data_IF_756688453804
#
_entry.id   IF_756688453804
#
_cell.length_a   1.000
_cell.length_b   1.000
_cell.length_c   1.000
_cell.angle_alpha   90.00
_cell.angle_beta   90.00
_cell.angle_gamma   90.00
#
_symmetry.space_group_name_H-M   'P 1'
#
loop_
_entity.id
_entity.type
_entity.pdbx_description
1 polymer ?
#
# COMPACT_ATOMS: atom_id res chain seq x y z
N UNK A 1 5.47 -2.59 18.19
CA UNK A 1 3.99 -2.15 18.19
C UNK A 1 3.28 -3.57 18.20
N UNK A 2 2.01 -3.39 18.25
CA UNK A 2 1.41 -4.82 18.22
C UNK A 2 0.86 -4.63 16.64
N UNK A 3 0.47 -6.08 16.27
CA UNK A 3 0.08 -6.53 14.95
C UNK A 3 -1.28 -5.08 14.39
N UNK A 4 -2.27 -4.88 15.33
CA UNK A 4 -3.48 -3.92 15.06
C UNK A 4 -2.77 -2.17 15.00
N UNK A 5 -1.60 -2.14 15.67
CA UNK A 5 -1.12 -0.81 16.06
C UNK A 5 -0.24 -0.38 14.61
N UNK A 6 0.42 -1.91 13.87
CA UNK A 6 1.25 -1.46 12.92
C UNK A 6 0.36 -0.84 11.68
N UNK A 7 -0.92 -2.16 11.65
CA UNK A 7 -2.12 -1.96 10.78
C UNK A 7 -2.67 -0.33 10.75
N UNK A 8 -2.75 0.22 12.02
CA UNK A 8 -4.06 1.04 11.82
C UNK A 8 -2.50 2.49 11.55
N UNK A 9 -1.38 2.07 11.71
CA UNK A 9 -0.68 3.38 11.86
C UNK A 9 0.03 3.42 9.93
N UNK A 10 -0.42 1.89 9.54
CA UNK A 10 -0.56 1.89 7.96
C UNK A 10 -1.35 2.91 7.03
N UNK A 11 -2.87 2.65 8.08
CA UNK A 11 -4.16 2.78 7.48
C UNK A 11 -3.99 4.26 7.43
N UNK A 12 -3.40 5.36 8.59
CA UNK A 12 -3.68 6.64 8.83
C UNK A 12 -2.66 7.40 7.45
N UNK A 13 -1.42 6.74 7.78
CA UNK A 13 -0.58 7.03 6.05
C UNK A 13 -1.66 6.98 5.07
N UNK A 14 -1.91 5.58 4.79
CA UNK A 14 -2.47 5.80 3.27
C UNK A 14 -4.02 6.66 3.14
N UNK A 15 -4.55 7.35 4.10
CA UNK A 15 -5.77 7.76 4.38
C UNK A 15 -5.39 8.67 4.06
N UNK A 16 -4.13 9.58 3.10
CA UNK A 16 -3.51 10.39 2.41
C UNK A 16 -3.31 10.30 0.74
N UNK A 17 -3.64 9.20 0.36
CA UNK A 17 -3.88 8.38 -0.81
C UNK A 17 -5.35 8.60 -1.49
N UNK A 18 -6.30 8.77 -0.52
CA UNK A 18 -8.09 8.58 -0.04
C UNK A 18 -7.63 9.75 -1.37
N UNK A 19 -8.99 8.73 -1.89
CA UNK A 19 -9.25 9.55 -3.37
C UNK A 19 -11.14 10.27 -3.52
N UNK A 20 -11.18 11.41 -3.33
CA UNK A 20 -12.41 11.87 -3.26
C UNK A 20 -13.46 11.05 -3.83
N UNK A 21 -13.23 10.28 -5.11
CA UNK A 21 -14.08 9.69 -5.56
C UNK A 21 -14.57 8.22 -4.77
N UNK A 22 -14.05 8.13 -3.92
CA UNK A 22 -14.52 6.93 -3.01
C UNK A 22 -15.03 7.22 -2.03
N UNK A 23 -15.61 8.18 -1.84
CA UNK A 23 -17.01 8.74 -0.60
C UNK A 23 -15.78 8.38 0.90
N UNK A 24 -17.21 7.99 1.55
CA UNK A 24 -17.12 8.07 3.19
C UNK A 24 -16.66 6.26 3.30
N UNK A 25 -15.49 5.64 2.70
CA UNK A 25 -15.13 4.25 3.27
C UNK A 25 -14.32 4.10 4.35
N UNK A 26 -14.24 3.30 5.07
CA UNK A 26 -13.31 2.63 6.28
C UNK A 26 -12.24 2.47 5.63
N UNK A 27 -10.83 2.21 6.56
CA UNK A 27 -9.40 2.29 6.70
C UNK A 27 -9.30 0.57 6.06
N UNK A 28 -9.99 0.05 6.13
CA UNK A 28 -9.72 -1.38 5.19
C UNK A 28 -10.30 -1.32 3.79
N UNK A 29 -11.13 -0.49 3.73
CA UNK A 29 -11.25 -0.52 2.13
C UNK A 29 -10.59 0.54 1.44
N UNK A 30 -9.89 1.38 2.00
CA UNK A 30 -8.67 2.16 1.21
C UNK A 30 -7.53 0.94 1.08
N UNK A 31 -6.76 -0.24 1.98
CA UNK A 31 -6.48 -1.28 1.55
C UNK A 31 -6.61 -2.03 0.82
N UNK A 32 -7.67 -2.05 0.79
CA UNK A 32 -7.92 -3.28 -0.59
C UNK A 32 -8.27 -2.84 -2.09
N UNK A 33 -8.49 -1.57 -1.83
CA UNK A 33 -8.78 -0.57 -3.30
C UNK A 33 -6.91 -0.49 -3.66
N UNK A 34 -6.30 -0.01 -2.62
CA UNK A 34 -5.05 0.14 -3.17
C UNK A 34 -4.46 -1.04 -3.89
N UNK A 35 -4.23 -2.21 -2.95
CA UNK A 35 -3.62 -3.78 -3.52
C UNK A 35 -4.71 -3.84 -4.85
N UNK A 36 -5.67 -3.47 -5.06
CA UNK A 36 -6.01 -3.65 -6.37
C UNK A 36 -5.56 -2.88 -7.41
N UNK A 37 -5.52 -2.01 -7.32
CA UNK A 37 -5.42 -0.81 -7.50
C UNK A 37 -3.77 -1.11 -8.28
N UNK A 38 -2.54 -1.62 -7.43
CA UNK A 38 -1.30 -2.46 -7.89
C UNK A 38 -1.42 -3.85 -8.45
N UNK A 39 -2.55 -4.60 -8.14
CA UNK A 39 -2.15 -5.80 -9.32
C UNK A 39 -3.15 -5.42 -10.33
N UNK A 40 -4.05 -4.15 -10.59
CA UNK A 40 -4.73 -4.08 -11.84
C UNK A 40 -4.80 -5.08 -12.67
N UNK A 41 -6.16 -5.92 -12.17
CA UNK A 41 -6.51 -7.08 -12.70
C UNK A 41 -6.95 -6.68 -14.13
N UNK A 42 -7.76 -7.64 -14.80
CA UNK A 42 -8.19 -7.47 -16.34
C UNK A 42 -9.71 -6.65 -16.20
N UNK A 43 -9.82 -5.87 -16.25
CA UNK A 43 -11.28 -5.09 -16.25
C UNK A 43 -11.07 -4.14 -14.93
N UNK A 44 -10.02 -3.43 -14.21
CA UNK A 44 -9.75 -2.74 -13.18
C UNK A 44 -10.51 -1.52 -13.69
N UNK A 45 -11.29 -0.94 -12.55
CA UNK A 45 -11.64 0.37 -12.67
C UNK A 45 -11.27 1.29 -11.23
N UNK A 46 -11.28 2.70 -10.84
CA UNK A 46 -11.52 2.91 -9.77
C UNK A 46 -12.27 2.47 -8.58
N UNK A 47 -13.49 1.71 -9.29
CA UNK A 47 -14.62 0.76 -8.33
C UNK A 47 -14.17 -0.03 -7.54
N UNK A 48 -13.01 -0.81 -8.25
CA UNK A 48 -12.40 -1.72 -8.09
C UNK A 48 -11.94 -2.35 -6.98
N UNK A 49 -12.30 -3.33 -5.92
CA UNK A 49 -11.40 -3.38 -4.78
C UNK A 49 -11.01 -4.81 -4.36
N UNK A 50 -10.57 -5.29 -3.84
CA UNK A 50 -10.27 -6.62 -3.01
C UNK A 50 -11.38 -7.05 -1.80
N UNK A 51 -11.78 -8.03 -1.59
CA UNK A 51 -12.38 -8.47 -0.32
C UNK A 51 -11.61 -9.20 0.73
N UNK A 52 -10.56 -8.41 1.18
CA UNK A 52 -9.69 -9.14 2.03
C UNK A 52 -10.44 -8.37 3.64
N UNK A 53 -10.57 -9.36 4.60
CA UNK A 53 -11.20 -9.18 5.81
C UNK A 53 -9.96 -9.36 6.56
N UNK A 54 -10.12 -7.84 7.58
CA UNK A 54 -9.49 -7.33 8.36
C UNK A 54 -8.62 -8.44 9.61
N UNK A 55 -9.20 -9.78 9.54
CA UNK A 55 -8.64 -11.34 9.90
C UNK A 55 -7.47 -12.19 9.45
N UNK A 56 -7.44 -11.72 8.01
CA UNK A 56 -6.86 -12.21 7.30
C UNK A 56 -5.82 -11.64 6.96
N UNK A 57 -5.19 -10.50 7.56
CA UNK A 57 -4.25 -9.67 7.59
C UNK A 57 -3.41 -9.66 8.70
N UNK A 58 -1.81 -9.98 8.60
CA UNK A 58 -1.01 -9.68 9.89
C UNK A 58 -0.04 -8.98 9.43
N UNK A 59 0.15 -7.93 10.38
CA UNK A 59 1.25 -6.71 10.26
C UNK A 59 2.10 -6.92 11.14
N UNK A 60 3.58 -6.29 10.62
CA UNK A 60 4.91 -6.07 11.31
C UNK A 60 5.65 -5.55 10.93
N UNK A 61 6.75 -4.82 11.76
CA UNK A 61 6.99 -3.57 11.19
C UNK A 61 9.13 -3.95 10.96
N UNK A 62 9.68 -3.69 10.32
CA UNK A 62 11.00 -4.32 9.61
C UNK A 62 11.75 -3.03 9.09
N UNK A 63 12.58 -2.87 8.88
CA UNK A 63 13.61 -2.19 8.67
C UNK A 63 14.54 -2.66 7.49
N UNK A 64 14.54 -2.05 6.23
CA UNK A 64 15.20 -2.51 4.91
C UNK A 64 15.89 -1.16 4.63
N UNK A 65 17.19 -1.42 4.10
CA UNK A 65 17.99 -1.39 3.08
C UNK A 65 17.58 -0.74 1.56
N UNK A 66 18.19 0.26 1.25
CA UNK A 66 17.28 0.80 0.15
C UNK A 66 17.47 -0.37 -1.31
N UNK A 67 18.42 -1.26 -1.49
CA UNK A 67 18.50 -2.29 -2.58
C UNK A 67 17.17 -2.85 -2.46
N UNK A 68 16.55 -3.44 -0.95
CA UNK A 68 15.41 -4.35 -0.81
C UNK A 68 14.04 -3.24 -1.40
N UNK A 69 14.36 -2.25 -1.43
CA UNK A 69 13.43 -1.35 -1.77
C UNK A 69 12.95 -1.08 -3.23
N UNK A 70 14.35 -1.28 -3.47
CA UNK A 70 14.83 -1.31 -5.24
C UNK A 70 14.27 -1.94 -5.75
N UNK A 71 14.11 -3.07 -5.15
CA UNK A 71 13.78 -4.51 -5.89
C UNK A 71 11.69 -4.51 -6.30
N UNK A 72 11.15 -3.62 -4.86
CA UNK A 72 9.74 -3.82 -5.01
C UNK A 72 9.15 -2.92 -6.77
N UNK A 73 8.51 -3.08 -7.24
CA UNK A 73 7.74 -2.59 -8.61
C UNK A 73 7.41 -1.17 -8.08
N UNK A 74 8.41 -0.31 -8.76
CA UNK A 74 8.39 1.21 -8.28
C UNK A 74 7.24 1.93 -9.15
N UNK A 75 7.22 0.80 -10.46
CA UNK A 75 6.41 2.28 -11.43
C UNK A 75 6.69 3.10 -11.76
N UNK A 76 5.99 3.78 -12.30
CA UNK A 76 6.67 5.51 -13.04
C UNK A 76 6.37 6.37 -12.17
N UNK A 77 7.00 6.49 -11.04
CA UNK A 77 6.52 7.12 -10.45
C UNK A 77 7.54 8.81 -10.56
N UNK A 78 7.31 9.68 -10.03
CA UNK A 78 7.95 10.64 -10.09
C UNK A 78 8.81 10.85 -8.59
N UNK A 79 9.89 11.67 -8.80
CA UNK A 79 10.84 12.15 -7.68
C UNK A 79 10.24 13.16 -7.00
N UNK A 80 9.09 13.35 -6.94
CA UNK A 80 8.38 14.71 -6.77
C UNK A 80 7.60 14.29 -5.72
N UNK A 81 7.59 14.97 -4.66
CA UNK A 81 6.48 14.45 -3.40
C UNK A 81 6.94 15.02 -2.34
N UNK A 82 5.72 14.98 -1.99
CA UNK A 82 5.92 14.88 0.35
C UNK A 82 6.21 14.04 1.05
N UNK A 83 7.66 14.49 1.31
CA UNK A 83 8.36 13.42 2.40
C UNK A 83 7.09 13.31 3.24
N UNK A 84 6.82 12.34 3.87
CA UNK A 84 5.72 11.93 4.84
C UNK A 84 7.02 11.55 6.17
N UNK A 85 6.50 11.59 7.18
CA UNK A 85 7.29 10.59 8.47
C UNK A 85 6.08 9.44 8.19
N UNK A 86 6.18 8.47 7.18
CA UNK A 86 5.26 7.30 7.54
C UNK A 86 6.59 6.29 6.96
N UNK A 87 6.19 5.23 7.60
CA UNK A 87 7.42 3.93 6.99
C UNK A 87 6.49 4.05 5.46
N UNK A 88 7.30 2.89 4.99
CA UNK A 88 7.05 2.26 3.46
C UNK A 88 6.07 1.20 3.63
N UNK A 89 5.19 1.31 3.02
CA UNK A 89 4.13 0.74 2.94
C UNK A 89 3.99 -0.88 2.35
N UNK A 90 4.13 -1.86 2.20
CA UNK A 90 4.30 -3.09 1.50
C UNK A 90 3.31 -4.16 1.93
N UNK A 91 2.12 -4.44 0.64
CA UNK A 91 1.37 -6.09 1.16
C UNK A 91 2.36 -6.81 0.35
N UNK A 92 2.06 -8.26 1.05
CA UNK A 92 2.62 -9.48 0.74
C UNK A 92 1.35 -10.13 0.32
N UNK A 93 0.90 -10.73 -0.72
CA UNK A 93 -0.12 -10.91 -1.00
C UNK A 93 -0.15 -12.21 -2.26
N UNK A 94 -0.53 -13.53 -2.23
CA UNK A 94 0.00 -14.23 -3.08
C UNK A 94 1.45 -14.59 -3.73
N UNK A 95 2.15 -14.68 -2.13
CA UNK A 95 3.95 -14.67 -2.47
C UNK A 95 4.31 -13.56 -3.72
N UNK A 96 3.78 -12.65 -2.83
CA UNK A 96 4.26 -11.19 -3.90
C UNK A 96 4.42 -9.90 -3.30
N UNK A 97 5.72 -9.57 -3.27
CA UNK A 97 5.13 -8.00 -2.33
C UNK A 97 5.45 -6.89 -3.15
N UNK A 98 4.07 -5.96 -2.96
CA UNK A 98 3.60 -5.00 -3.25
C UNK A 98 3.52 -4.05 -2.20
N UNK A 99 4.14 -2.56 -2.81
CA UNK A 99 3.92 -1.28 -3.06
C UNK A 99 3.26 -0.44 -2.75
N UNK A 100 2.86 -0.17 -1.53
CA UNK A 100 1.23 0.57 -1.67
C UNK A 100 1.21 1.66 -1.55
N UNK A 101 2.72 2.52 -0.35
CA UNK A 101 2.78 3.45 -0.06
C UNK A 101 4.61 3.62 -0.51
N UNK A 102 4.88 4.99 -0.83
CA UNK A 102 6.14 5.64 -0.53
C UNK A 102 7.37 5.66 -1.95
N UNK A 103 6.49 5.37 -3.55
CA UNK A 103 6.95 5.56 -4.45
C UNK A 103 7.88 6.29 -4.83
N UNK A 104 7.27 7.56 -4.66
CA UNK A 104 7.90 8.66 -4.48
C UNK A 104 9.45 8.81 -3.72
N UNK A 105 9.16 8.82 -2.77
CA UNK A 105 9.92 8.43 -1.48
C UNK A 105 11.63 7.63 -1.91
N UNK A 106 11.13 6.42 -2.74
CA UNK A 106 12.18 5.44 -2.72
C UNK A 106 12.74 5.68 -3.73
N UNK A 107 12.26 6.58 -5.19
CA UNK A 107 12.86 6.89 -5.86
C UNK A 107 13.85 8.34 -6.20
N UNK A 108 13.51 9.11 -4.79
CA UNK A 108 14.28 10.05 -4.48
C UNK A 108 15.25 9.82 -3.86
N UNK A 109 15.05 8.95 -3.05
CA UNK A 109 16.55 7.85 -2.27
C UNK A 109 17.30 7.01 -3.35
N UNK A 110 17.16 6.79 -4.02
CA UNK A 110 17.63 6.06 -5.40
C UNK A 110 18.45 7.18 -5.76
N UNK A 111 18.19 8.51 -6.56
CA UNK A 111 18.81 9.63 -7.35
C UNK A 111 19.60 9.74 -6.18
N UNK A 112 19.74 10.06 -5.02
CA UNK A 112 20.27 10.74 -4.05
C UNK A 112 21.41 9.89 -3.95
N UNK A 113 21.68 8.31 -4.30
CA UNK A 113 22.36 7.75 -3.60
C UNK A 113 22.43 7.08 -2.34
N UNK A 114 20.92 7.24 -1.43
CA UNK A 114 21.14 6.98 -0.12
C UNK A 114 21.05 5.73 0.54
N UNK A 115 22.34 5.46 1.21
CA UNK A 115 22.38 4.00 2.01
C UNK A 115 21.94 3.64 3.77
N UNK A 116 21.08 4.61 3.46
CA UNK A 116 20.40 4.00 5.04
C UNK A 116 19.66 3.17 5.12
N UNK A 117 19.22 2.71 6.27
CA UNK A 117 17.85 1.85 6.45
C UNK A 117 16.38 2.44 6.59
N UNK A 118 15.49 1.74 5.83
CA UNK A 118 14.58 2.42 6.57
C UNK A 118 13.35 1.59 7.04
N UNK A 119 12.50 2.50 7.72
CA UNK A 119 11.46 1.49 8.43
C UNK A 119 10.45 1.16 6.84
N UNK A 120 9.86 0.04 7.30
CA UNK A 120 8.86 -0.77 6.53
C UNK A 120 7.92 -0.96 7.41
N UNK A 121 6.63 -1.13 7.18
CA UNK A 121 5.27 -1.81 7.47
C UNK A 121 4.87 -2.89 6.30
N UNK A 122 5.01 -4.21 6.52
CA UNK A 122 4.69 -5.08 5.94
C UNK A 122 3.50 -5.58 6.36
N UNK A 123 2.04 -5.54 5.73
CA UNK A 123 0.83 -6.15 5.95
C UNK A 123 0.34 -7.72 4.55
N UNK A 124 0.69 -8.65 5.26
CA UNK A 124 0.69 -10.28 5.15
C UNK A 124 -0.77 -10.41 4.65
N UNK A 125 -1.28 -10.87 3.79
CA UNK A 125 -2.54 -11.14 3.38
C UNK A 125 -2.88 -12.81 3.62
N UNK A 126 -3.56 -13.29 4.66
CA UNK A 126 -3.47 -14.72 4.63
C UNK A 126 -4.68 -15.32 3.66
N UNK A 127 -4.20 -16.50 2.44
CA UNK A 127 -5.25 -16.70 1.02
C UNK A 127 -5.43 -15.69 0.21
N UNK A 128 -6.12 -16.13 -0.54
CA UNK A 128 -6.64 -14.90 -1.39
C UNK A 128 -7.89 -14.71 -1.28
N UNK A 129 -8.37 -13.30 -2.54
CA UNK A 129 -9.38 -12.22 -1.97
C UNK A 129 -9.70 -12.41 -3.57
N UNK A 130 -11.36 -12.01 -3.70
CA UNK A 130 -11.85 -11.96 -4.96
C UNK A 130 -12.02 -10.09 -5.36
N UNK A 131 -11.83 -9.81 -6.27
CA UNK A 131 -12.14 -8.76 -6.83
C UNK A 131 -13.76 -8.42 -6.77
N UNK A 132 -14.35 -7.20 -6.05
CA UNK A 132 -15.32 -6.87 -6.03
C UNK A 132 -15.27 -5.60 -6.93
N UNK A 133 -16.52 -5.27 -7.70
CA UNK A 133 -16.58 -3.82 -8.45
C UNK A 133 -17.54 -3.32 -7.45
N UNK A 134 -17.67 -1.62 -7.02
CA UNK A 134 -18.67 -0.97 -6.18
C UNK A 134 -19.42 -0.40 -7.07
N UNK A 135 -20.68 0.19 -6.42
CA UNK A 135 -20.98 1.18 -7.81
C UNK A 135 -20.60 2.24 -7.63
N UNK A 136 -20.52 3.15 -8.74
CA UNK A 136 -19.75 4.21 -9.20
C UNK A 136 -20.47 5.21 -8.79
N UNK A 137 -20.26 5.58 -7.96
CA UNK A 137 -20.34 7.14 -6.76
C UNK A 137 -21.66 7.41 -7.29
N UNK A 138 -22.54 6.58 -7.60
CA UNK A 138 -24.07 6.52 -7.35
C UNK A 138 -24.56 6.31 -5.82
N UNK A 139 -24.47 7.44 -4.88
CA UNK A 139 -24.78 7.87 -3.98
C UNK A 139 -26.19 8.46 -3.56
#
# INVERSE_FOLDING_TARGET
>A
MSNDAIFDQSLKCLSSHFHPEWGDHNLLDVFNRLLAKNIKPAGWTFNTHLDIQRHQITSRHEQWHLEALARLDLGHGSSIGKDFDCPIIVAEYEGQQRLLDGNHRINRWIEAGDVRVYNVNIHTVLGSAKFIELPSGST
#
